data_IF_109086197546
#
_entry.id   IF_109086197546
#
_cell.length_a   1.000
_cell.length_b   1.000
_cell.length_c   1.000
_cell.angle_alpha   90.00
_cell.angle_beta   90.00
_cell.angle_gamma   90.00
#
_symmetry.space_group_name_H-M   'P 1'
#
loop_
_entity.id
_entity.type
_entity.pdbx_description
1 polymer ?
#
# COMPACT_ATOMS: atom_id res chain seq x y z
N UNK A 1 -16.84 1.99 19.95
CA UNK A 1 -16.06 1.67 18.39
C UNK A 1 -17.03 2.01 17.72
N UNK A 2 -16.69 3.26 16.97
CA UNK A 2 -18.09 3.70 15.57
C UNK A 2 -17.54 2.71 15.16
N UNK A 3 -18.62 2.27 14.01
CA UNK A 3 -18.27 1.60 12.76
C UNK A 3 -17.95 2.39 11.91
N UNK A 4 -16.96 2.03 11.52
CA UNK A 4 -16.04 2.43 10.01
C UNK A 4 -16.67 2.20 8.48
N UNK A 5 -18.31 2.51 8.65
CA UNK A 5 -18.78 2.45 7.46
C UNK A 5 -17.94 3.91 6.29
N UNK A 6 -17.02 3.90 6.66
CA UNK A 6 -16.28 4.17 5.62
C UNK A 6 -16.15 3.76 3.96
N UNK A 7 -17.26 4.41 3.35
CA UNK A 7 -17.20 3.82 2.01
C UNK A 7 -15.93 4.43 0.47
N UNK A 8 -14.85 3.45 1.20
CA UNK A 8 -13.51 4.15 0.04
C UNK A 8 -13.75 4.07 -1.22
N UNK A 9 -14.19 4.52 -2.41
CA UNK A 9 -15.11 4.67 -3.56
C UNK A 9 -13.70 5.58 -4.14
N UNK A 10 -13.10 5.40 -3.39
CA UNK A 10 -11.95 6.91 -5.27
C UNK A 10 -10.03 6.70 -3.94
N UNK A 11 -9.21 6.40 -4.47
CA UNK A 11 -7.93 7.73 -4.03
C UNK A 11 -8.21 8.70 -3.33
N UNK A 12 -8.88 9.55 -3.65
CA UNK A 12 -8.70 10.75 -2.41
C UNK A 12 -9.65 10.48 -1.10
N UNK A 13 -10.67 9.31 -1.27
CA UNK A 13 -11.01 8.81 0.06
C UNK A 13 -10.21 8.04 0.84
N UNK A 14 -8.74 7.48 -0.07
CA UNK A 14 -8.58 6.77 0.87
C UNK A 14 -6.88 7.52 1.47
N UNK A 15 -6.58 8.72 0.79
CA UNK A 15 -5.54 9.55 1.07
C UNK A 15 -6.37 10.69 2.34
N UNK A 16 -7.44 10.93 2.34
CA UNK A 16 -8.17 11.61 3.33
C UNK A 16 -8.54 10.92 4.80
N UNK A 17 -8.85 9.34 4.60
CA UNK A 17 -8.66 8.47 4.99
C UNK A 17 -6.83 8.62 6.03
N UNK A 18 -6.18 8.17 5.13
CA UNK A 18 -4.32 8.20 5.66
C UNK A 18 -4.40 9.34 6.53
N UNK A 19 -5.05 10.39 6.24
CA UNK A 19 -4.60 11.71 6.91
C UNK A 19 -5.04 11.78 8.50
N UNK A 20 -6.08 11.21 8.81
CA UNK A 20 -6.90 11.44 10.03
C UNK A 20 -6.75 10.31 10.70
N UNK A 21 -5.76 9.50 10.95
CA UNK A 21 -5.48 8.25 11.67
C UNK A 21 -4.39 7.62 12.13
N UNK A 22 -4.36 7.68 13.50
CA UNK A 22 -2.91 6.81 14.38
C UNK A 22 -3.29 5.11 13.85
N UNK A 23 -3.74 4.52 12.57
CA UNK A 23 -3.97 3.56 12.31
C UNK A 23 -2.95 2.13 12.49
N UNK A 24 -3.21 1.00 12.83
CA UNK A 24 -2.17 -0.28 12.37
C UNK A 24 -2.55 -0.21 10.78
N UNK A 25 -1.00 -0.23 9.95
CA UNK A 25 -1.21 -0.71 8.54
C UNK A 25 -1.71 -2.22 8.22
N UNK A 26 -2.12 -3.09 9.31
CA UNK A 26 -2.51 -4.54 8.29
C UNK A 26 -4.04 -4.22 7.93
N UNK A 27 -5.20 -3.40 9.41
CA UNK A 27 -6.05 -2.98 9.22
C UNK A 27 -6.52 -2.34 7.90
N UNK A 28 -6.01 -1.39 7.70
CA UNK A 28 -5.98 -0.58 6.69
C UNK A 28 -5.67 -1.07 5.50
N UNK A 29 -4.99 -2.37 4.88
CA UNK A 29 -4.47 -3.11 3.96
C UNK A 29 -5.73 -3.71 3.54
N UNK A 30 -6.55 -4.37 4.26
CA UNK A 30 -7.99 -5.21 4.35
C UNK A 30 -9.01 -4.29 3.68
N UNK A 31 -8.94 -3.16 4.57
CA UNK A 31 -10.25 -2.50 4.25
C UNK A 31 -9.63 -1.62 2.50
N UNK A 32 -8.57 -1.33 1.94
CA UNK A 32 -7.68 -1.10 1.08
C UNK A 32 -7.96 -2.00 -0.36
N UNK A 33 -7.65 -3.20 -0.17
CA UNK A 33 -7.78 -4.57 -0.93
C UNK A 33 -9.39 -4.19 -1.57
N UNK A 34 -10.36 -3.76 -1.00
CA UNK A 34 -11.59 -3.49 -1.61
C UNK A 34 -12.03 -2.46 -2.43
N UNK A 35 -11.14 -1.30 -2.40
CA UNK A 35 -11.16 -0.37 -3.15
C UNK A 35 -10.25 -0.62 -4.67
N UNK A 36 -9.46 -1.09 -4.76
CA UNK A 36 -8.34 -1.58 -5.78
C UNK A 36 -9.13 -1.95 -6.96
N UNK A 37 -10.21 -3.21 -6.71
CA UNK A 37 -10.82 -3.63 -8.24
C UNK A 37 -11.69 -2.97 -8.46
N UNK A 38 -12.23 -1.55 -8.11
CA UNK A 38 -13.35 -0.81 -8.91
C UNK A 38 -12.46 0.93 -8.79
N UNK A 39 -11.03 0.94 -8.80
CA UNK A 39 -10.45 1.99 -8.68
C UNK A 39 -9.42 2.65 -9.59
N UNK A 40 -9.27 1.29 -10.12
CA UNK A 40 -7.96 0.72 -10.56
C UNK A 40 -6.75 1.47 -10.30
N UNK A 41 -6.45 1.20 -8.90
CA UNK A 41 -4.77 1.64 -7.92
C UNK A 41 -4.99 0.06 -6.91
N UNK A 42 -3.57 0.18 -7.22
CA UNK A 42 -3.01 -0.83 -6.19
C UNK A 42 -2.51 -0.83 -5.06
N UNK A 43 -2.86 -1.03 -3.67
CA UNK A 43 -2.53 -0.83 -2.51
C UNK A 43 -2.25 -2.06 -2.17
N UNK A 44 -0.81 -2.08 -1.22
CA UNK A 44 -0.09 -2.92 -0.99
C UNK A 44 0.86 -2.64 0.35
N UNK A 45 1.05 -3.03 1.25
CA UNK A 45 2.04 -3.47 2.41
C UNK A 45 3.47 -3.94 1.51
N UNK A 46 4.04 -2.81 1.06
CA UNK A 46 5.62 -2.69 0.79
C UNK A 46 6.90 -2.94 1.51
N UNK A 47 7.96 -3.72 1.24
CA UNK A 47 9.26 -3.53 1.93
C UNK A 47 10.13 -4.06 0.94
N UNK A 48 11.32 -3.01 1.30
CA UNK A 48 12.56 -2.77 0.68
C UNK A 48 13.31 -3.95 1.19
N UNK A 49 13.54 -4.42 -0.33
CA UNK A 49 14.82 -5.77 -0.23
C UNK A 49 16.26 -5.19 0.07
N UNK A 50 16.11 -3.80 0.13
CA UNK A 50 17.96 -3.20 0.74
C UNK A 50 17.97 -3.07 2.06
N UNK A 51 17.09 -2.28 2.32
CA UNK A 51 16.93 -1.45 4.14
C UNK A 51 15.98 -2.42 5.21
N UNK A 52 15.25 -3.05 4.48
CA UNK A 52 13.91 -3.81 5.27
C UNK A 52 12.46 -2.80 5.60
N UNK A 53 13.38 -1.29 5.31
CA UNK A 53 11.85 -0.72 5.20
C UNK A 53 10.42 -0.93 4.81
N UNK A 54 9.67 -0.94 5.65
CA UNK A 54 7.90 -1.31 4.78
C UNK A 54 7.61 0.39 5.08
N UNK A 55 6.19 0.09 4.07
CA UNK A 55 5.74 1.06 3.60
C UNK A 55 4.32 1.26 2.81
N UNK A 56 3.52 1.86 2.54
CA UNK A 56 2.25 1.38 2.11
C UNK A 56 2.26 2.09 1.03
N UNK A 57 2.36 0.97 -0.07
CA UNK A 57 2.63 1.41 -1.82
C UNK A 57 1.27 1.28 -2.13
N UNK A 58 0.93 3.00 -3.04
CA UNK A 58 -0.23 3.53 -3.66
C UNK A 58 0.04 3.69 -4.94
N UNK A 59 -0.35 2.63 -5.86
CA UNK A 59 -0.17 2.84 -7.68
C UNK A 59 -1.25 2.56 -8.36
N UNK A 60 -0.82 3.04 -9.71
CA UNK A 60 -2.01 2.90 -10.35
C UNK A 60 -1.92 1.52 -10.51
N UNK A 61 -3.03 0.82 -11.39
CA UNK A 61 -3.02 -0.89 -12.04
C UNK A 61 -2.24 -1.00 -13.06
N UNK A 62 -1.52 -1.69 -13.02
CA UNK A 62 -0.43 -2.15 -14.11
C UNK A 62 1.02 -1.61 -13.66
N UNK A 63 0.97 -0.66 -12.77
CA UNK A 63 2.32 -0.56 -12.36
C UNK A 63 3.50 -1.64 -11.76
N UNK A 64 4.59 -1.64 -11.79
CA UNK A 64 5.62 -2.61 -11.66
C UNK A 64 5.88 -2.06 -10.28
N UNK A 65 4.95 -3.31 -9.57
CA UNK A 65 4.60 -3.64 -7.85
C UNK A 65 5.86 -3.99 -7.57
N UNK A 66 6.87 -4.11 -8.20
CA UNK A 66 8.06 -5.51 -7.55
C UNK A 66 9.53 -4.29 -7.84
N UNK A 67 9.00 -2.84 -8.06
CA UNK A 67 10.34 -2.03 -8.19
C UNK A 67 9.93 -0.21 -8.04
N UNK A 68 9.15 -0.38 -7.29
CA UNK A 68 8.72 0.84 -6.43
C UNK A 68 10.07 1.46 -5.75
N UNK A 69 10.19 2.76 -5.78
CA UNK A 69 10.97 3.91 -5.01
C UNK A 69 11.02 3.53 -3.46
N UNK A 70 11.95 3.18 -2.78
CA UNK A 70 11.50 3.73 -1.25
C UNK A 70 11.49 4.56 -0.87
N UNK A 71 10.46 4.99 -0.07
CA UNK A 71 10.72 6.22 0.60
C UNK A 71 12.09 6.61 1.58
N UNK A 72 12.59 5.67 2.16
CA UNK A 72 14.10 5.53 3.25
C UNK A 72 15.36 5.66 2.19
N UNK A 73 15.50 4.84 1.27
CA UNK A 73 17.03 4.44 1.04
C UNK A 73 16.51 5.37 -0.92
N UNK A 74 15.71 5.46 -1.41
CA UNK A 74 15.80 5.82 -2.24
C UNK A 74 15.82 5.30 -3.48
N UNK A 75 16.17 3.83 -3.22
CA UNK A 75 16.37 3.18 -4.38
C UNK A 75 14.64 2.20 -4.95
N UNK A 76 14.41 1.95 -6.11
CA UNK A 76 13.60 1.15 -7.06
C UNK A 76 13.53 -0.71 -6.71
N UNK A 77 13.08 -0.57 -5.19
CA UNK A 77 13.57 -1.67 -4.50
C UNK A 77 12.36 -2.11 -3.85
N UNK A 78 11.20 -1.40 -3.70
CA UNK A 78 9.98 -1.89 -3.64
C UNK A 78 9.39 -2.73 -3.88
N UNK A 79 8.95 -4.14 -3.01
CA UNK A 79 7.98 -5.17 -3.76
C UNK A 79 7.07 -5.50 -2.11
N UNK A 80 5.86 -6.17 -2.84
CA UNK A 80 5.02 -6.97 -1.97
C UNK A 80 5.33 -7.45 -0.62
N UNK A 81 4.92 -7.28 0.35
CA UNK A 81 6.01 -7.71 1.61
C UNK A 81 5.88 -9.36 1.72
N UNK A 82 4.70 -10.15 1.37
CA UNK A 82 4.33 -11.52 0.82
C UNK A 82 4.68 -12.31 0.13
N UNK A 83 5.25 -11.03 -0.99
CA UNK A 83 6.18 -11.82 -2.38
C UNK A 83 7.42 -12.60 -1.65
N UNK A 84 7.74 -14.03 -2.32
CA UNK A 84 9.01 -14.44 -2.05
C UNK A 84 10.23 -13.44 -2.47
N UNK A 85 10.77 -13.64 -1.67
CA UNK A 85 12.22 -12.18 -1.71
C UNK A 85 13.02 -13.00 -3.07
N UNK A 86 13.28 -12.23 -4.12
CA UNK A 86 14.40 -12.45 -5.09
C UNK A 86 15.34 -13.11 -5.07
N UNK A 87 15.59 -14.28 -4.41
CA UNK A 87 16.66 -15.13 -4.48
C UNK A 87 17.26 -16.43 -5.08
N UNK A 88 17.94 -15.75 -6.76
CA UNK A 88 18.13 -16.70 -7.76
C UNK A 88 19.47 -15.78 -8.08
#
# INVERSE_FOLDING_TARGET
MAELSLVLNTISDVCLFMDKADYDITELVVALQSVDIKTGWVIQLGKCRICGYEELDICPLGCDTNNLECNNCNNMTMQGKELEEWWQ
#
